data_IF_637509630501
#
_entry.id   IF_637509630501
#
_cell.length_a   1.000
_cell.length_b   1.000
_cell.length_c   1.000
_cell.angle_alpha   90.00
_cell.angle_beta   90.00
_cell.angle_gamma   90.00
#
_symmetry.space_group_name_H-M   'P 1'
#
loop_
_entity.id
_entity.type
_entity.pdbx_description
1 polymer ?
#
# COMPACT_ATOMS: atom_id res chain seq x y z
N UNK A 1 29.17 -6.60 7.42
CA UNK A 1 28.09 -7.19 8.16
C UNK A 1 26.81 -5.92 8.16
N UNK A 2 25.70 -6.11 8.24
CA UNK A 2 24.24 -4.94 8.26
C UNK A 2 24.56 -4.24 9.32
N UNK A 3 25.59 -4.78 10.68
CA UNK A 3 26.15 -4.21 11.88
C UNK A 3 26.92 -2.83 11.98
N UNK A 4 27.36 -3.40 11.30
CA UNK A 4 29.00 -2.63 10.95
C UNK A 4 30.05 -3.34 11.14
N UNK A 5 29.98 -4.61 11.36
CA UNK A 5 31.22 -4.98 11.57
C UNK A 5 31.83 -5.92 10.02
N UNK A 6 33.04 -6.39 10.33
CA UNK A 6 33.60 -7.10 9.02
C UNK A 6 34.40 -8.21 9.76
N UNK A 7 34.07 -9.30 8.17
CA UNK A 7 34.45 -10.39 8.67
C UNK A 7 35.84 -10.64 7.34
N UNK A 8 36.78 -11.37 7.53
CA UNK A 8 37.23 -11.75 6.13
C UNK A 8 36.70 -13.36 5.22
N UNK A 9 36.58 -13.01 4.12
CA UNK A 9 35.89 -14.06 3.43
C UNK A 9 36.76 -14.24 2.45
N UNK A 10 37.38 -16.07 1.96
CA UNK A 10 37.97 -15.69 1.17
C UNK A 10 37.60 -17.20 0.22
N UNK A 11 37.37 -18.38 0.61
CA UNK A 11 36.47 -18.96 -0.79
C UNK A 11 34.92 -19.14 -0.81
N UNK A 12 34.63 -19.19 0.56
CA UNK A 12 33.36 -19.34 0.78
C UNK A 12 32.48 -18.22 1.47
N UNK A 13 31.19 -17.53 1.91
CA UNK A 13 30.60 -17.13 3.00
C UNK A 13 30.45 -17.82 4.15
N UNK A 14 30.70 -17.46 5.55
CA UNK A 14 30.34 -17.84 6.72
C UNK A 14 29.39 -18.63 6.57
N UNK A 15 29.74 -19.89 7.28
CA UNK A 15 28.06 -20.75 7.68
C UNK A 15 27.29 -20.21 8.31
N UNK A 16 27.72 -18.97 9.55
CA UNK A 16 27.45 -19.05 10.83
C UNK A 16 26.68 -17.14 10.49
N UNK A 17 26.95 -16.88 8.62
CA UNK A 17 26.32 -15.59 8.52
C UNK A 17 25.11 -15.13 8.81
N UNK A 18 24.92 -13.53 9.90
CA UNK A 18 23.70 -13.52 10.48
C UNK A 18 22.74 -12.98 9.38
N UNK A 19 21.49 -13.69 9.45
CA UNK A 19 19.87 -13.23 8.86
C UNK A 19 20.31 -11.41 8.22
N UNK A 20 20.05 -11.21 7.34
CA UNK A 20 20.35 -9.27 6.77
C UNK A 20 20.76 -9.48 5.99
N UNK A 21 21.04 -8.23 5.76
CA UNK A 21 21.81 -7.35 4.13
C UNK A 21 22.67 -7.29 4.85
N UNK A 22 24.01 -7.93 4.06
CA UNK A 22 25.38 -7.34 3.84
C UNK A 22 25.90 -6.63 2.98
N UNK A 23 27.07 -6.33 3.15
CA UNK A 23 28.00 -6.10 1.96
C UNK A 23 29.64 -6.72 1.69
N UNK A 24 29.78 -7.71 0.37
CA UNK A 24 31.01 -7.97 0.12
C UNK A 24 31.50 -7.20 -0.58
N UNK A 25 33.02 -7.05 -0.68
CA UNK A 25 34.15 -5.90 -0.87
C UNK A 25 34.74 -7.61 -1.20
N UNK A 26 35.54 -7.05 -2.93
CA UNK A 26 36.37 -7.80 -3.06
C UNK A 26 37.48 -6.94 -3.93
N UNK A 27 38.61 -7.75 -4.40
CA UNK A 27 39.64 -6.88 -4.89
C UNK A 27 39.21 -5.83 -6.21
N UNK A 28 39.66 -4.97 -6.42
CA UNK A 28 39.28 -3.62 -6.87
C UNK A 28 38.21 -3.02 -6.97
N UNK A 29 37.65 -2.88 -5.69
CA UNK A 29 36.78 -1.61 -5.00
C UNK A 29 35.21 -2.26 -5.48
N UNK A 30 35.21 -3.67 -6.25
CA UNK A 30 33.85 -4.28 -6.36
C UNK A 30 33.09 -4.34 -4.70
N UNK A 31 31.62 -4.29 -4.75
CA UNK A 31 31.34 -4.16 -4.16
C UNK A 31 29.90 -4.78 -4.16
N UNK A 32 29.32 -5.89 -4.05
CA UNK A 32 28.46 -6.78 -3.90
C UNK A 32 27.33 -6.91 -2.68
N UNK A 33 25.49 -6.17 -2.84
CA UNK A 33 24.71 -6.48 -1.96
C UNK A 33 24.41 -8.11 -1.45
N UNK A 34 24.51 -9.06 -0.58
CA UNK A 34 24.32 -10.31 0.23
C UNK A 34 23.18 -10.12 0.69
N UNK A 35 21.96 -10.67 0.63
CA UNK A 35 21.33 -11.04 1.08
C UNK A 35 20.91 -12.94 1.92
N UNK A 36 20.96 -12.46 3.14
CA UNK A 36 20.69 -14.00 3.89
C UNK A 36 19.52 -14.00 4.87
N UNK A 37 18.86 -14.48 4.14
CA UNK A 37 17.09 -15.16 4.40
C UNK A 37 16.89 -16.42 5.65
N UNK A 38 16.23 -16.24 6.19
CA UNK A 38 16.20 -17.65 7.34
C UNK A 38 15.33 -18.34 6.57
N UNK A 39 15.35 -18.67 4.86
CA UNK A 39 15.23 -19.83 4.41
C UNK A 39 14.49 -19.90 2.65
N UNK A 40 14.32 -20.68 2.54
CA UNK A 40 14.07 -20.88 0.69
C UNK A 40 12.81 -20.02 0.75
N UNK A 41 12.63 -19.13 -0.31
CA UNK A 41 12.16 -18.26 -0.84
C UNK A 41 10.64 -19.17 -1.05
N UNK A 42 9.36 -18.67 -0.61
CA UNK A 42 8.32 -19.84 -0.75
C UNK A 42 8.09 -19.45 -2.03
N UNK A 43 7.82 -20.74 -2.51
CA UNK A 43 6.83 -20.41 -3.95
C UNK A 43 5.28 -20.48 -4.07
N UNK A 44 4.87 -19.82 -4.72
CA UNK A 44 3.19 -19.97 -4.92
C UNK A 44 2.93 -21.01 -5.80
N UNK A 45 1.79 -21.87 -5.13
CA UNK A 45 1.60 -23.15 -5.72
C UNK A 45 1.10 -22.74 -7.20
N UNK A 46 0.94 -23.80 -7.85
CA UNK A 46 0.27 -23.02 -9.59
C UNK A 46 -1.16 -22.95 -9.05
N UNK A 47 -1.83 -21.61 -9.64
CA UNK A 47 -2.72 -21.74 -9.60
C UNK A 47 -3.71 -20.48 -10.27
N UNK A 48 -4.58 -19.84 -9.91
CA UNK A 48 -5.28 -18.62 -10.18
C UNK A 48 -5.37 -17.82 -9.49
N UNK A 49 -5.08 -16.51 -10.76
CA UNK A 49 -5.46 -15.65 -9.17
C UNK A 49 -6.45 -14.13 -10.02
N UNK A 50 -6.23 -12.99 -9.43
CA UNK A 50 -7.26 -11.80 -9.94
C UNK A 50 -5.94 -10.79 -9.77
N UNK A 51 -5.57 -10.21 -11.07
CA UNK A 51 -4.64 -8.66 -10.87
C UNK A 51 -5.98 -7.55 -11.04
N UNK A 52 -5.99 -6.55 -10.04
CA UNK A 52 -6.75 -5.45 -9.86
C UNK A 52 -5.62 -3.85 -9.95
N UNK A 53 -6.47 -2.97 -10.59
CA UNK A 53 -5.99 -1.48 -10.13
C UNK A 53 -7.03 -1.32 -8.55
N UNK A 54 -6.45 -0.64 -7.86
CA UNK A 54 -7.66 -0.32 -6.62
C UNK A 54 -8.01 0.54 -7.18
N UNK A 55 -7.53 1.64 -7.86
CA UNK A 55 -8.57 2.95 -7.70
C UNK A 55 -9.73 2.91 -8.51
N UNK A 56 -10.06 1.70 -9.15
CA UNK A 56 -11.14 1.38 -10.20
C UNK A 56 -11.88 0.29 -9.74
N UNK A 57 -11.14 -0.55 -8.45
CA UNK A 57 -11.99 -1.14 -7.95
C UNK A 57 -12.41 -0.58 -6.50
N UNK A 58 -13.86 -0.36 -7.16
CA UNK A 58 -15.52 0.30 -6.22
C UNK A 58 -16.39 0.00 -5.98
N UNK A 59 -16.76 -0.26 -4.84
CA UNK A 59 -18.42 -0.15 -4.40
C UNK A 59 -19.21 0.97 -3.77
N UNK A 60 -20.52 0.50 -3.76
CA UNK A 60 -20.94 1.42 -3.27
C UNK A 60 -20.93 2.15 -2.19
N UNK A 61 -19.63 1.29 -1.45
CA UNK A 61 -19.14 1.89 -0.03
C UNK A 61 -18.24 3.18 -0.45
N UNK A 62 -17.73 2.53 -1.37
CA UNK A 62 -16.39 3.53 -1.51
C UNK A 62 -16.66 5.31 -1.56
N UNK A 63 -15.79 6.17 -1.85
CA UNK A 63 -15.68 7.58 -1.66
C UNK A 63 -15.34 8.01 -3.60
N UNK A 64 -15.87 7.80 -4.21
CA UNK A 64 -15.33 8.03 -5.38
C UNK A 64 -14.39 7.18 -5.80
N UNK A 65 -13.33 6.74 -5.21
CA UNK A 65 -12.02 5.72 -5.50
C UNK A 65 -12.03 4.29 -4.60
N UNK A 66 -11.40 3.64 -5.32
CA UNK A 66 -11.24 2.65 -5.03
C UNK A 66 -10.15 2.54 -3.50
N UNK A 67 -10.93 1.68 -2.23
CA UNK A 67 -10.29 2.03 -1.13
C UNK A 67 -10.00 0.26 -0.67
N UNK A 68 -8.98 0.17 0.66
CA UNK A 68 -8.03 -0.75 1.03
C UNK A 68 -9.77 -1.91 1.54
N UNK A 69 -10.57 -1.22 1.86
CA UNK A 69 -12.12 -1.72 2.79
C UNK A 69 -12.43 -3.05 1.24
N UNK A 70 -12.18 -2.28 0.11
CA UNK A 70 -12.46 -2.73 -0.98
C UNK A 70 -11.66 -4.01 -1.55
N UNK A 71 -10.51 -3.60 -1.49
CA UNK A 71 -9.39 -4.76 -1.46
C UNK A 71 -9.44 -5.71 -0.56
N UNK A 72 -10.09 -5.57 0.66
CA UNK A 72 -10.50 -6.70 1.72
C UNK A 72 -11.47 -7.38 1.01
N UNK A 73 -12.39 -7.21 0.59
CA UNK A 73 -13.48 -7.09 0.39
C UNK A 73 -13.63 -8.47 -0.95
N UNK A 74 -12.66 -8.18 -1.91
CA UNK A 74 -12.12 -8.55 -3.48
C UNK A 74 -11.05 -10.36 -2.58
N UNK A 75 -10.50 -9.66 -1.94
CA UNK A 75 -9.53 -10.32 -1.11
C UNK A 75 -10.19 -12.00 -0.81
N UNK A 76 -10.89 -11.24 0.22
CA UNK A 76 -11.88 -12.73 0.95
C UNK A 76 -12.90 -12.93 -0.58
N UNK A 77 -13.33 -12.58 -1.47
CA UNK A 77 -14.06 -13.14 -2.36
C UNK A 77 -13.18 -14.01 -3.20
N UNK A 78 -11.91 -13.78 -3.78
CA UNK A 78 -10.71 -14.62 -4.12
C UNK A 78 -10.68 -15.94 -3.56
N UNK A 79 -10.47 -15.40 -2.27
CA UNK A 79 -9.90 -16.67 -1.52
C UNK A 79 -10.93 -17.67 -1.33
N UNK A 80 -12.67 -17.68 -1.34
CA UNK A 80 -13.21 -18.29 -0.88
C UNK A 80 -13.59 -19.25 -2.02
N UNK A 81 -13.01 -18.54 -3.66
CA UNK A 81 -13.14 -18.79 -4.80
C UNK A 81 -12.25 -19.88 -5.23
N UNK A 82 -11.13 -19.90 -4.18
CA UNK A 82 -9.75 -20.94 -4.58
C UNK A 82 -8.68 -20.62 -5.31
N UNK A 83 -9.03 -19.10 -5.51
CA UNK A 83 -7.53 -18.19 -5.80
C UNK A 83 -6.93 -17.89 -4.76
N UNK A 84 -5.76 -18.09 -5.08
CA UNK A 84 -4.43 -18.10 -3.98
C UNK A 84 -3.80 -16.50 -4.09
N UNK A 85 -4.20 -16.28 -4.71
CA UNK A 85 -3.08 -14.52 -5.25
C UNK A 85 -4.16 -13.30 -5.41
N UNK A 86 -3.95 -12.34 -4.51
CA UNK A 86 -4.51 -10.82 -5.52
C UNK A 86 -3.60 -9.89 -5.66
N UNK A 87 -3.45 -10.16 -6.76
CA UNK A 87 -2.11 -8.87 -7.23
C UNK A 87 -2.90 -7.33 -7.20
N UNK A 88 -2.24 -6.24 -6.71
CA UNK A 88 -3.10 -5.07 -6.88
C UNK A 88 -1.88 -4.17 -7.61
N UNK A 89 -2.15 -2.82 -7.90
CA UNK A 89 -1.59 -1.68 -8.03
C UNK A 89 -0.83 -1.47 -6.84
N UNK A 90 0.67 -0.39 -7.30
CA UNK A 90 1.30 0.08 -5.87
C UNK A 90 0.81 0.71 -4.93
N UNK A 91 0.39 0.99 -3.49
CA UNK A 91 -0.43 2.05 -3.19
C UNK A 91 0.46 2.90 -2.15
N UNK A 92 1.91 3.73 -2.98
CA UNK A 92 2.81 4.32 -1.65
C UNK A 92 2.20 5.88 -2.46
N UNK A 93 2.34 6.98 -1.20
CA UNK A 93 1.67 7.85 -1.30
C UNK A 93 2.27 8.95 -2.27
N UNK A 94 1.39 9.92 -2.84
CA UNK A 94 1.90 10.62 -3.95
C UNK A 94 2.25 12.40 -3.06
N UNK A 95 1.92 13.38 -3.60
CA UNK A 95 2.32 14.45 -2.77
C UNK A 95 1.15 15.06 -2.33
N UNK A 96 0.77 14.80 -1.12
CA UNK A 96 -0.30 15.86 -0.63
C UNK A 96 -0.60 17.16 -1.09
N UNK A 97 -0.85 17.19 -2.36
CA UNK A 97 -1.19 18.34 -2.81
C UNK A 97 -2.18 18.57 -4.17
N UNK A 98 -2.71 19.17 -5.06
CA UNK A 98 -3.13 19.21 -6.07
C UNK A 98 -2.73 19.94 -6.97
N UNK A 99 -2.69 19.44 -8.91
CA UNK A 99 -3.64 18.15 -8.62
C UNK A 99 -2.94 16.79 -8.42
N UNK A 100 -3.63 16.46 -7.61
CA UNK A 100 -3.59 14.35 -7.72
C UNK A 100 -2.65 13.61 -8.55
N UNK A 101 -1.41 13.40 -8.60
CA UNK A 101 -1.07 12.22 -9.29
C UNK A 101 -2.01 10.95 -9.63
N UNK A 102 -2.17 10.90 -10.84
CA UNK A 102 -3.36 9.96 -11.46
C UNK A 102 -2.55 8.72 -11.60
N UNK A 103 -1.29 8.62 -11.59
CA UNK A 103 -0.71 7.23 -12.09
C UNK A 103 -0.39 6.80 -10.26
N UNK A 104 -0.63 5.80 -9.96
CA UNK A 104 -0.67 4.73 -8.84
C UNK A 104 1.13 4.75 -8.94
N UNK A 105 2.23 4.50 -9.64
CA UNK A 105 3.16 4.06 -10.37
C UNK A 105 4.10 5.19 -9.86
N UNK A 106 4.03 6.52 -9.84
CA UNK A 106 4.73 7.75 -9.78
C UNK A 106 4.52 8.42 -8.39
N UNK A 107 4.54 7.04 -7.21
CA UNK A 107 4.49 7.53 -5.62
C UNK A 107 6.06 8.50 -5.29
N UNK A 108 5.39 9.18 -4.73
CA UNK A 108 6.99 10.03 -4.31
C UNK A 108 7.40 9.14 -2.58
N UNK A 109 6.54 8.69 -2.03
CA UNK A 109 7.10 7.58 -1.27
C UNK A 109 6.32 6.21 -1.41
N UNK A 110 7.38 5.43 -0.95
CA UNK A 110 6.90 3.98 -1.14
C UNK A 110 7.04 3.36 0.41
N UNK A 111 7.18 4.45 1.15
CA UNK A 111 7.50 4.00 2.88
C UNK A 111 6.02 4.39 3.60
N UNK A 112 5.59 5.46 2.92
CA UNK A 112 3.90 5.91 3.53
C UNK A 112 3.02 5.33 2.33
N UNK A 113 1.59 4.68 2.42
CA UNK A 113 0.38 4.81 1.85
C UNK A 113 -0.32 5.82 1.61
N UNK A 114 -0.64 5.77 0.64
CA UNK A 114 -1.57 7.06 -0.04
C UNK A 114 -3.17 7.18 0.84
N UNK A 115 -3.26 7.94 1.31
CA UNK A 115 -4.79 8.14 2.14
C UNK A 115 -5.62 8.43 1.49
N UNK A 116 -5.75 8.30 0.01
CA UNK A 116 -6.71 8.10 -0.81
C UNK A 116 -7.18 6.69 -0.85
N UNK A 117 -6.65 5.69 -0.51
CA UNK A 117 -6.80 4.05 -0.10
C UNK A 117 -7.81 3.60 1.49
N UNK A 118 -7.75 5.35 2.53
CA UNK A 118 -8.36 4.72 3.64
C UNK A 118 -10.13 4.95 2.90
N UNK A 119 -11.02 4.14 3.85
CA UNK A 119 -11.95 4.27 4.16
C UNK A 119 -12.45 5.08 5.21
N UNK A 120 -12.76 6.45 5.57
CA UNK A 120 -12.68 7.51 6.77
C UNK A 120 -13.40 6.66 7.25
N UNK A 121 -14.27 6.05 7.25
CA UNK A 121 -15.60 5.43 8.26
C UNK A 121 -15.28 4.27 8.94
N UNK A 122 -13.95 3.61 8.53
CA UNK A 122 -13.32 2.43 9.02
C UNK A 122 -12.30 2.88 10.17
N UNK A 123 -12.01 3.96 9.90
CA UNK A 123 -11.06 4.58 11.05
C UNK A 123 -11.79 4.56 12.32
N UNK A 124 -10.65 4.11 13.54
CA UNK A 124 -11.01 4.24 15.27
C UNK A 124 -11.55 5.39 15.23
N UNK A 125 -12.50 5.63 16.03
CA UNK A 125 -13.13 7.26 16.54
C UNK A 125 -13.90 7.96 15.35
N UNK A 126 -13.75 7.54 14.01
CA UNK A 126 -14.88 8.37 13.12
C UNK A 126 -15.96 8.83 13.50
N UNK A 127 -16.64 7.94 14.47
CA UNK A 127 -18.00 8.36 14.61
C UNK A 127 -18.00 9.98 15.07
N UNK A 128 -16.86 9.81 15.97
CA UNK A 128 -16.76 11.74 16.62
C UNK A 128 -16.88 12.80 15.74
N UNK A 129 -17.22 12.20 14.81
CA UNK A 129 -17.34 13.11 13.64
C UNK A 129 -19.17 13.45 13.73
N UNK A 130 -19.79 12.23 13.36
CA UNK A 130 -21.38 12.96 13.69
C UNK A 130 -21.51 12.55 12.35
N UNK A 131 -22.17 13.78 12.13
CA UNK A 131 -23.29 14.33 11.02
C UNK A 131 -21.88 14.76 10.06
N UNK A 132 -20.82 15.31 10.40
CA UNK A 132 -19.77 15.98 9.62
C UNK A 132 -18.89 14.22 8.52
N UNK A 133 -19.38 13.07 9.21
CA UNK A 133 -18.78 12.14 8.51
C UNK A 133 -20.01 11.23 7.64
N UNK A 134 -20.80 11.62 8.40
CA UNK A 134 -22.38 11.38 7.07
C UNK A 134 -22.21 12.42 5.98
N UNK A 135 -21.90 13.35 5.97
CA UNK A 135 -21.67 14.76 4.87
C UNK A 135 -20.79 14.12 4.17
N UNK A 136 -19.73 13.72 4.93
CA UNK A 136 -18.00 13.58 3.86
C UNK A 136 -18.30 12.33 3.12
N UNK A 137 -18.93 11.30 3.40
CA UNK A 137 -19.39 10.18 2.93
C UNK A 137 -20.46 10.05 1.99
N UNK A 138 -21.42 10.60 2.06
CA UNK A 138 -22.41 11.06 0.66
C UNK A 138 -21.64 12.07 -0.48
N UNK A 139 -20.78 12.77 -0.76
CA UNK A 139 -20.38 13.34 -1.07
C UNK A 139 -19.24 12.41 -1.71
N UNK A 140 -18.49 12.27 -1.33
CA UNK A 140 -17.16 10.90 -1.57
C UNK A 140 -18.01 9.79 -2.74
N UNK A 141 -19.25 9.42 -1.96
CA UNK A 141 -20.21 8.17 -2.93
C UNK A 141 -21.01 9.10 -4.03
N UNK A 142 -21.00 10.36 -4.16
CA UNK A 142 -21.70 10.85 -5.26
C UNK A 142 -20.98 10.85 -6.69
N UNK A 143 -19.28 10.70 -5.84
CA UNK A 143 -18.22 10.78 -7.07
C UNK A 143 -18.80 9.34 -7.68
N UNK A 144 -19.37 8.12 -7.33
CA UNK A 144 -19.24 7.12 -8.04
C UNK A 144 -19.63 7.09 -9.33
N UNK A 145 -21.09 8.22 -9.68
CA UNK A 145 -21.87 8.36 -10.99
C UNK A 145 -20.89 9.33 -11.94
N UNK A 146 -19.54 9.66 -11.66
CA UNK A 146 -18.88 10.26 -12.42
C UNK A 146 -18.34 9.38 -13.84
N UNK A 147 -18.07 9.34 -14.19
CA UNK A 147 -17.16 7.76 -15.41
C UNK A 147 -15.50 8.34 -15.79
N UNK A 148 -15.10 9.23 -14.65
CA UNK A 148 -13.39 9.17 -14.42
C UNK A 148 -13.58 9.55 -12.87
N UNK A 149 -12.41 9.05 -12.47
CA UNK A 149 -12.12 9.19 -10.95
C UNK A 149 -11.36 10.62 -10.94
N UNK A 150 -12.64 11.57 -10.34
CA UNK A 150 -12.33 12.43 -9.78
C UNK A 150 -10.73 12.49 -8.25
N UNK A 151 -10.02 12.35 -8.58
CA UNK A 151 -9.50 12.29 -7.53
C UNK A 151 -8.53 13.56 -6.29
N UNK A 152 -8.92 14.57 -7.34
CA UNK A 152 -8.66 16.41 -6.97
C UNK A 152 -9.90 15.72 -5.90
N UNK A 153 -11.22 15.88 -6.02
CA UNK A 153 -12.24 16.11 -5.22
C UNK A 153 -12.20 15.24 -4.15
N UNK A 154 -12.10 13.81 -4.87
CA UNK A 154 -11.91 12.76 -3.13
C UNK A 154 -10.95 12.85 -2.41
N UNK A 155 -9.64 14.08 -2.89
CA UNK A 155 -8.51 14.40 -2.26
C UNK A 155 -9.27 15.11 -1.03
N UNK A 156 -10.19 15.89 -1.51
CA UNK A 156 -10.41 17.30 -0.54
C UNK A 156 -11.21 16.81 0.36
N UNK A 157 -12.07 16.18 0.11
CA UNK A 157 -13.30 15.38 1.02
C UNK A 157 -12.98 14.57 1.92
N UNK A 158 -11.64 13.65 1.88
CA UNK A 158 -10.96 12.55 2.28
C UNK A 158 -9.60 13.22 3.34
N UNK A 159 -9.11 14.10 2.85
CA UNK A 159 -8.44 15.33 3.60
C UNK A 159 -8.77 16.01 4.81
N UNK A 160 -10.29 16.39 4.51
CA UNK A 160 -10.83 17.49 5.18
C UNK A 160 -11.38 16.35 6.24
N UNK A 161 -12.04 15.53 5.99
CA UNK A 161 -12.37 14.67 6.93
C UNK A 161 -11.41 13.86 8.17
N UNK A 162 -10.31 13.62 7.67
CA UNK A 162 -9.06 12.78 8.24
C UNK A 162 -8.31 14.00 9.31
N UNK A 163 -8.11 15.37 8.80
CA UNK A 163 -7.29 16.78 9.60
C UNK A 163 -8.79 16.67 10.53
N UNK A 164 -10.09 16.86 10.28
CA UNK A 164 -11.09 16.72 11.74
C UNK A 164 -10.95 15.86 12.26
N UNK A 165 -10.66 14.63 11.96
CA UNK A 165 -10.47 13.39 12.81
C UNK A 165 -9.44 13.36 13.53
N UNK A 166 -8.23 14.37 13.16
CA UNK A 166 -6.81 14.19 13.68
C UNK A 166 -7.11 15.25 14.74
N UNK A 167 -8.09 16.61 14.98
CA UNK A 167 -7.74 17.12 15.86
C UNK A 167 -8.95 16.69 16.91
N UNK A 168 -9.36 15.47 16.91
CA UNK A 168 -10.35 14.95 18.03
C UNK A 168 -9.55 13.98 18.98
N UNK A 169 -8.18 13.99 18.21
CA UNK A 169 -7.08 13.01 19.33
C UNK A 169 -6.33 13.64 20.43
#
# INVERSE_FOLDING_TARGET
LEDGTSVPVHDALPADLPIGTHTLRSDGDHVTRVFHLPGPIRRVDRGWGLSVQLPTTRSRASWGHGELADLATLARWTARHGAPVLAHNPLGSTIPMLPQQRSPYFASSRRALSPLYLRVEDIAGAERLGDRLNRAANAGRALLDRPTIDRDEVWRIKSEALRELWALV
#
